data_IF_303731080379
#
_entry.id   IF_303731080379
#
_cell.length_a   1.000
_cell.length_b   1.000
_cell.length_c   1.000
_cell.angle_alpha   90.00
_cell.angle_beta   90.00
_cell.angle_gamma   90.00
#
_symmetry.space_group_name_H-M   'P 1'
#
loop_
_entity.id
_entity.type
_entity.pdbx_description
1 polymer ?
#
# COMPACT_ATOMS: atom_id res chain seq x y z
N UNK A 1 -20.25 13.98 -7.67
CA UNK A 1 -19.64 15.19 -7.78
C UNK A 1 -17.99 14.95 -6.95
N UNK A 2 -16.95 15.41 -7.82
CA UNK A 2 -15.66 15.01 -7.05
C UNK A 2 -15.60 16.34 -5.82
N UNK A 3 -15.13 15.49 -5.22
CA UNK A 3 -15.52 17.00 -3.58
C UNK A 3 -13.22 16.98 -3.21
N UNK A 4 -12.87 15.97 -4.12
CA UNK A 4 -11.45 16.25 -3.99
C UNK A 4 -10.86 17.61 -4.94
N UNK A 5 -9.68 18.49 -4.60
CA UNK A 5 -8.79 18.80 -5.54
C UNK A 5 -7.62 18.53 -5.40
N UNK A 6 -7.63 17.89 -6.73
CA UNK A 6 -6.01 16.97 -6.73
C UNK A 6 -4.86 17.81 -7.16
N UNK A 7 -3.99 18.15 -6.84
CA UNK A 7 -2.80 18.19 -7.42
C UNK A 7 -1.97 17.68 -8.60
N UNK A 8 -1.88 17.66 -9.67
CA UNK A 8 -1.51 17.17 -10.94
C UNK A 8 0.11 16.31 -10.56
N UNK A 9 0.84 17.37 -10.23
CA UNK A 9 1.97 16.46 -10.05
C UNK A 9 2.00 15.57 -8.38
N UNK A 10 2.40 14.53 -8.50
CA UNK A 10 3.05 13.50 -7.29
C UNK A 10 3.84 14.33 -6.41
N UNK A 11 4.04 14.32 -5.38
CA UNK A 11 4.58 14.97 -4.38
C UNK A 11 5.63 13.51 -3.74
N UNK A 12 5.12 12.45 -4.35
CA UNK A 12 6.07 11.12 -3.97
C UNK A 12 5.56 9.60 -4.85
N UNK A 13 6.53 9.38 -5.30
CA UNK A 13 6.51 8.35 -6.30
C UNK A 13 6.94 6.95 -5.65
N UNK A 14 6.49 5.78 -5.54
CA UNK A 14 7.19 4.41 -5.20
C UNK A 14 6.86 3.45 -6.62
N UNK A 15 7.89 2.23 -6.22
CA UNK A 15 7.30 1.61 -7.22
C UNK A 15 6.28 0.95 -7.70
N UNK A 16 5.29 1.03 -7.09
CA UNK A 16 3.80 0.29 -7.27
C UNK A 16 2.34 1.50 -7.44
N UNK A 17 2.99 2.81 -6.85
CA UNK A 17 2.17 3.98 -6.73
C UNK A 17 3.13 5.09 -6.71
N UNK A 18 1.50 6.22 -7.24
CA UNK A 18 2.37 7.44 -6.72
C UNK A 18 1.26 8.39 -5.73
N UNK A 19 1.76 9.08 -5.18
CA UNK A 19 1.66 10.08 -3.97
C UNK A 19 1.23 11.43 -4.16
N UNK A 20 -0.12 11.89 -4.49
CA UNK A 20 -0.38 13.18 -4.34
C UNK A 20 -0.76 14.06 -3.23
N UNK A 21 -0.81 15.04 -3.40
CA UNK A 21 -1.75 15.85 -2.10
C UNK A 21 -2.56 16.24 -2.88
N UNK A 22 -4.13 16.07 -1.81
CA UNK A 22 -5.39 16.80 -2.29
C UNK A 22 -5.75 17.61 -1.16
N UNK A 23 -6.92 18.46 -1.76
CA UNK A 23 -7.68 18.91 -1.04
C UNK A 23 -9.12 18.73 -0.63
N UNK A 24 -9.88 18.24 0.31
CA UNK A 24 -11.01 17.88 0.39
C UNK A 24 -11.76 19.41 0.18
N UNK A 25 -12.74 19.45 -0.46
CA UNK A 25 -13.20 20.97 -1.27
C UNK A 25 -14.15 21.12 -0.30
N UNK A 26 -15.06 20.54 0.82
CA UNK A 26 -16.02 20.70 1.86
C UNK A 26 -15.30 21.33 3.45
N UNK A 27 -14.26 21.10 3.48
CA UNK A 27 -13.95 21.08 4.63
C UNK A 27 -12.19 22.02 5.00
N UNK A 28 -11.86 22.35 3.28
CA UNK A 28 -10.61 22.75 3.06
C UNK A 28 -9.44 21.97 3.46
N UNK A 29 -9.49 20.89 3.94
CA UNK A 29 -8.34 20.13 4.45
C UNK A 29 -7.40 19.24 3.49
N UNK A 30 -6.06 19.32 3.71
CA UNK A 30 -4.95 18.67 2.69
C UNK A 30 -5.19 17.40 3.35
N UNK A 31 -5.11 16.47 2.46
CA UNK A 31 -5.07 14.90 2.50
C UNK A 31 -4.23 14.44 1.61
N UNK A 32 -3.28 13.30 1.55
CA UNK A 32 -2.59 12.16 0.77
C UNK A 32 -3.84 11.37 0.01
N UNK A 33 -3.14 11.42 -1.26
CA UNK A 33 -3.49 10.25 -2.09
C UNK A 33 -2.81 9.29 -2.50
N UNK A 34 -2.44 8.02 -2.23
CA UNK A 34 -1.59 7.25 -2.41
C UNK A 34 -2.61 6.24 -4.14
N UNK A 35 -2.56 6.39 -5.13
CA UNK A 35 -2.71 5.89 -6.23
C UNK A 35 -1.93 4.85 -6.93
N UNK A 36 -2.47 3.42 -7.30
CA UNK A 36 -1.58 2.87 -7.53
C UNK A 36 -1.63 3.35 -9.31
N UNK A 37 -0.31 2.18 -9.90
CA UNK A 37 -0.60 2.43 -11.18
C UNK A 37 -1.84 2.15 -11.89
N UNK A 38 -2.22 2.33 -12.82
CA UNK A 38 -3.77 1.31 -13.93
C UNK A 38 -2.68 0.07 -14.50
N UNK A 39 -3.36 -0.81 -14.07
CA UNK A 39 -3.06 -2.05 -14.49
C UNK A 39 -1.60 -2.85 -14.36
N UNK A 40 -1.56 -2.91 -12.65
CA UNK A 40 -0.42 -3.01 -12.07
C UNK A 40 -0.20 -4.49 -11.89
N UNK A 41 -1.88 -4.95 -11.29
CA UNK A 41 -1.80 -6.51 -11.50
C UNK A 41 -1.88 -6.85 -12.60
N UNK A 42 -1.94 -6.89 -13.70
CA UNK A 42 -1.92 -7.70 -14.89
C UNK A 42 -0.46 -7.23 -15.43
N UNK A 43 0.31 -6.52 -15.01
CA UNK A 43 1.72 -6.65 -15.33
C UNK A 43 2.50 -7.30 -14.60
N UNK A 44 2.82 -7.64 -13.53
CA UNK A 44 2.69 -8.44 -12.11
C UNK A 44 2.27 -10.16 -12.66
N UNK A 45 1.27 -10.24 -12.94
CA UNK A 45 1.34 -11.56 -13.27
C UNK A 45 1.90 -11.83 -14.87
N UNK A 46 1.72 -10.99 -15.64
CA UNK A 46 2.56 -11.24 -16.79
C UNK A 46 4.07 -11.26 -16.80
N UNK A 47 4.61 -10.63 -16.01
CA UNK A 47 6.21 -10.27 -15.51
C UNK A 47 6.57 -11.48 -15.04
N UNK A 48 5.34 -11.93 -13.69
CA UNK A 48 5.74 -12.83 -12.99
C UNK A 48 5.70 -14.11 -13.83
N UNK A 49 5.37 -14.83 -15.07
CA UNK A 49 4.76 -15.79 -15.97
C UNK A 49 5.77 -15.54 -16.84
N UNK A 50 6.24 -14.40 -16.84
CA UNK A 50 7.97 -14.83 -17.82
C UNK A 50 8.67 -15.04 -17.36
N UNK A 51 9.38 -14.72 -15.67
CA UNK A 51 10.34 -15.21 -15.11
C UNK A 51 10.40 -16.66 -14.60
N UNK A 52 9.37 -17.00 -14.21
CA UNK A 52 8.99 -18.50 -14.32
C UNK A 52 8.93 -19.61 -15.21
N UNK A 53 8.54 -19.01 -17.00
CA UNK A 53 9.20 -19.68 -17.98
C UNK A 53 10.92 -19.55 -18.58
N UNK A 54 10.76 -18.67 -18.02
CA UNK A 54 12.40 -18.23 -18.80
C UNK A 54 13.02 -19.05 -17.01
N UNK A 55 13.04 -19.30 -16.09
CA UNK A 55 13.79 -20.36 -15.22
C UNK A 55 13.89 -21.84 -15.57
N UNK A 56 12.40 -21.95 -16.30
CA UNK A 56 11.85 -22.94 -16.59
C UNK A 56 12.64 -23.68 -17.79
N UNK A 57 12.78 -22.99 -18.68
CA UNK A 57 13.73 -22.70 -19.83
C UNK A 57 15.02 -22.86 -19.83
N UNK A 58 15.62 -22.41 -18.43
CA UNK A 58 17.24 -22.27 -18.28
C UNK A 58 17.33 -23.47 -17.80
N UNK A 59 16.87 -24.88 -17.64
CA UNK A 59 16.79 -25.59 -16.73
C UNK A 59 17.58 -25.40 -15.16
N UNK A 60 17.63 -24.45 -14.92
CA UNK A 60 18.15 -24.13 -13.86
C UNK A 60 17.15 -24.87 -12.12
N UNK A 61 15.98 -25.23 -12.81
CA UNK A 61 14.83 -25.82 -11.64
C UNK A 61 15.15 -27.17 -12.00
N UNK A 62 15.20 -27.61 -11.33
CA UNK A 62 15.40 -28.84 -10.93
C UNK A 62 13.86 -29.31 -10.39
N UNK A 63 12.80 -29.25 -11.17
CA UNK A 63 11.33 -29.30 -10.70
C UNK A 63 11.15 -30.26 -9.53
N UNK A 64 11.36 -29.93 -8.50
CA UNK A 64 10.52 -30.06 -7.14
C UNK A 64 9.17 -29.58 -6.65
N UNK A 65 8.35 -30.07 -6.31
CA UNK A 65 7.05 -29.70 -5.39
C UNK A 65 7.13 -28.35 -4.69
N UNK A 66 8.33 -28.55 -4.08
CA UNK A 66 8.49 -26.99 -2.95
C UNK A 66 8.63 -25.52 -3.70
N UNK A 67 9.10 -25.69 -5.49
CA UNK A 67 9.22 -24.76 -5.99
C UNK A 67 7.92 -23.78 -6.45
N UNK A 68 6.89 -24.71 -6.32
CA UNK A 68 5.17 -24.44 -7.38
C UNK A 68 4.45 -23.79 -5.99
N UNK A 69 4.81 -24.59 -5.14
CA UNK A 69 4.58 -23.82 -3.65
C UNK A 69 4.88 -22.34 -3.40
N UNK A 70 6.25 -22.06 -3.35
CA UNK A 70 6.75 -20.98 -3.46
C UNK A 70 6.36 -19.95 -3.98
N UNK A 71 6.13 -20.41 -5.45
CA UNK A 71 6.19 -19.29 -6.26
C UNK A 71 4.75 -19.03 -6.32
N UNK A 72 3.32 -20.10 -5.59
CA UNK A 72 2.29 -19.81 -5.99
C UNK A 72 2.20 -18.44 -4.49
N UNK A 73 2.90 -18.88 -3.44
CA UNK A 73 2.98 -18.21 -2.54
C UNK A 73 3.48 -16.77 -3.11
N UNK A 74 4.50 -16.80 -3.41
CA UNK A 74 5.57 -15.49 -3.77
C UNK A 74 4.26 -14.42 -4.18
N UNK A 75 3.08 -14.99 -5.42
CA UNK A 75 2.64 -13.84 -6.27
C UNK A 75 0.85 -14.32 -5.52
N UNK A 76 1.19 -15.18 -4.50
CA UNK A 76 -0.75 -14.38 -3.52
C UNK A 76 0.17 -13.12 -2.89
N UNK A 77 1.64 -12.88 -1.65
CA UNK A 77 1.92 -12.26 -1.10
C UNK A 77 2.15 -11.04 -2.20
N UNK A 78 2.65 -10.76 -3.62
CA UNK A 78 2.44 -9.78 -4.00
C UNK A 78 0.93 -8.82 -4.41
N UNK A 79 0.05 -9.63 -4.18
CA UNK A 79 -1.66 -9.61 -4.78
C UNK A 79 -1.96 -9.21 -3.12
N UNK A 80 -1.73 -9.44 -1.97
CA UNK A 80 -1.92 -8.84 -1.13
C UNK A 80 -1.13 -7.36 -0.51
N UNK A 81 -0.07 -7.15 -1.02
CA UNK A 81 0.40 -5.95 -1.02
C UNK A 81 -0.16 -4.48 -1.93
N UNK A 82 -0.99 -5.27 -3.04
CA UNK A 82 -1.47 -4.37 -4.21
C UNK A 82 -2.68 -4.43 -3.66
N UNK A 83 -3.58 -5.19 -2.58
CA UNK A 83 -4.93 -4.40 -2.38
C UNK A 83 -4.50 -3.65 -0.87
N UNK A 84 -5.01 -2.13 -1.12
CA UNK A 84 -4.99 -1.14 -0.09
C UNK A 84 -6.18 -1.19 1.23
N UNK A 85 -7.12 -2.03 0.67
CA UNK A 85 -7.78 -2.54 2.20
C UNK A 85 -7.42 -3.16 3.35
N UNK A 86 -6.10 -3.89 2.29
CA UNK A 86 -5.23 -4.81 3.64
C UNK A 86 -4.31 -3.77 4.28
N UNK A 87 -3.85 -2.93 3.66
CA UNK A 87 -2.75 -2.15 4.20
C UNK A 87 -3.21 -1.11 5.51
N UNK A 88 -4.87 -0.67 4.92
CA UNK A 88 -5.68 -0.39 5.99
C UNK A 88 -6.38 -0.87 7.07
N UNK A 89 -6.13 -1.79 6.67
CA UNK A 89 -6.59 -2.67 8.14
C UNK A 89 -5.49 -3.37 8.93
N UNK A 90 -4.24 -3.29 8.54
CA UNK A 90 -3.26 -3.58 9.10
C UNK A 90 -2.03 -2.07 9.64
N UNK A 91 -2.90 -0.86 8.86
CA UNK A 91 -2.49 0.23 10.32
C UNK A 91 -3.43 0.18 11.27
N UNK A 92 -4.87 0.42 10.90
CA UNK A 92 -5.61 0.20 12.06
C UNK A 92 -5.24 -0.86 13.67
N UNK A 93 -4.87 -1.59 12.86
CA UNK A 93 -4.29 -2.85 14.27
C UNK A 93 -3.22 -2.12 14.63
N UNK A 94 -2.84 -1.67 14.06
CA UNK A 94 -1.35 -1.38 14.54
C UNK A 94 -1.66 -0.09 15.73
N UNK A 95 -2.35 0.58 15.37
CA UNK A 95 -3.12 1.89 15.64
C UNK A 95 -3.62 1.66 17.40
N UNK A 96 -4.65 0.60 17.17
CA UNK A 96 -4.82 -0.47 18.27
C UNK A 96 -3.84 -0.91 19.56
N UNK A 97 -2.76 -1.42 18.81
CA UNK A 97 -1.74 -1.85 19.70
C UNK A 97 -0.99 -1.02 19.72
N UNK A 98 -0.29 0.36 19.40
CA UNK A 98 0.15 1.49 19.93
C UNK A 98 -0.75 2.01 21.25
N UNK A 99 -1.77 2.54 20.86
CA UNK A 99 -2.71 3.11 22.20
C UNK A 99 -2.50 2.03 23.24
N UNK A 100 -2.72 0.55 22.90
CA UNK A 100 -2.67 -0.23 24.34
C UNK A 100 -1.12 0.21 24.91
N UNK A 101 -0.04 -0.04 24.37
CA UNK A 101 1.50 0.06 24.74
C UNK A 101 1.55 1.51 25.38
N UNK A 102 0.88 2.71 24.81
CA UNK A 102 1.44 3.71 25.54
C UNK A 102 0.23 4.16 27.11
N UNK A 103 -0.66 3.10 27.23
CA UNK A 103 -1.47 2.49 28.51
C UNK A 103 -0.39 2.13 29.49
N UNK A 104 0.95 0.96 29.02
CA UNK A 104 1.61 0.29 29.69
C UNK A 104 2.93 0.59 30.43
N UNK A 105 3.33 1.76 29.03
CA UNK A 105 4.64 2.11 29.14
C UNK A 105 4.48 3.64 29.89
N UNK A 106 4.57 4.46 30.70
CA UNK A 106 4.71 6.25 30.64
C UNK A 106 5.73 6.52 30.65
N UNK A 107 6.59 5.80 29.60
CA UNK A 107 7.93 6.98 30.04
C UNK A 107 9.08 7.16 28.67
N UNK A 108 8.70 6.84 27.58
CA UNK A 108 8.89 7.11 26.40
C UNK A 108 8.33 9.18 26.08
N UNK A 109 9.43 9.33 25.69
CA UNK A 109 9.22 11.01 25.31
C UNK A 109 8.98 10.87 23.44
N UNK A 110 8.57 9.31 22.99
CA UNK A 110 8.37 9.17 21.71
C UNK A 110 6.80 9.30 21.66
N UNK A 111 5.97 10.09 20.61
CA UNK A 111 4.80 9.90 20.59
C UNK A 111 4.70 9.37 19.07
N UNK A 112 3.98 8.41 19.08
CA UNK A 112 3.86 7.48 17.79
C UNK A 112 2.08 8.46 16.76
N UNK A 113 2.04 8.67 16.17
CA UNK A 113 0.91 8.97 15.38
C UNK A 113 1.07 8.65 14.04
N UNK A 114 -0.39 7.81 13.83
CA UNK A 114 -0.54 7.17 12.71
C UNK A 114 -1.49 7.89 12.13
N UNK A 115 -1.48 8.14 10.31
CA UNK A 115 -2.28 8.96 9.52
C UNK A 115 -3.74 8.39 9.71
N UNK A 116 -5.20 8.96 9.97
CA UNK A 116 -5.94 8.86 9.63
C UNK A 116 -6.25 8.46 8.32
N UNK A 117 -7.36 7.70 8.13
CA UNK A 117 -7.65 6.91 6.62
C UNK A 117 -9.33 7.98 6.30
N UNK A 118 -9.58 7.99 5.23
CA UNK A 118 -10.26 8.44 4.76
C UNK A 118 -11.53 7.77 3.99
N UNK A 119 -12.64 7.03 4.66
CA UNK A 119 -12.65 5.62 4.19
C UNK A 119 -13.64 6.22 2.67
N UNK A 120 -14.22 7.37 2.81
CA UNK A 120 -15.22 7.57 1.66
C UNK A 120 -14.10 7.91 0.12
N UNK A 121 -12.85 8.03 0.16
CA UNK A 121 -11.86 8.06 -0.47
C UNK A 121 -10.99 7.05 -0.70
N UNK A 122 -10.86 6.04 -0.04
CA UNK A 122 -10.03 5.04 -0.45
C UNK A 122 -10.84 4.01 -1.04
N UNK A 123 -10.15 3.10 -2.20
CA UNK A 123 -10.91 2.24 -2.66
C UNK A 123 -9.74 0.70 -2.90
N UNK A 124 -9.78 -0.24 -3.75
CA UNK A 124 -8.84 -1.84 -3.31
C UNK A 124 -7.48 -0.69 -4.23
N UNK A 125 -7.23 0.49 -4.67
CA UNK A 125 -6.03 0.59 -5.45
C UNK A 125 -6.17 2.25 -5.24
N UNK A 126 -6.62 2.86 -4.71
CA UNK A 126 -6.32 4.33 -3.71
C UNK A 126 -6.54 4.08 -1.82
N UNK A 127 -6.30 4.78 -2.03
CA UNK A 127 -5.79 5.20 0.10
C UNK A 127 -5.61 6.78 0.32
N UNK A 128 -6.48 6.77 0.89
CA UNK A 128 -6.97 8.51 1.25
C UNK A 128 -6.37 8.42 2.68
N UNK A 129 -5.23 9.36 3.25
CA UNK A 129 -4.98 9.36 4.54
C UNK A 129 -4.15 11.30 4.85
N UNK A 130 -4.62 11.23 6.07
CA UNK A 130 -3.78 12.69 6.62
C UNK A 130 -2.50 12.97 5.79
N UNK A 131 -2.62 14.31 5.09
CA UNK A 131 -1.21 14.83 5.02
C UNK A 131 -0.18 15.05 6.66
N UNK A 132 0.68 14.24 6.54
CA UNK A 132 1.66 15.00 7.38
C UNK A 132 2.84 15.44 6.80
N UNK A 133 3.36 17.10 7.77
CA UNK A 133 4.65 17.58 6.85
C UNK A 133 5.43 17.19 8.24
N UNK A 134 6.62 16.19 7.21
CA UNK A 134 7.60 16.06 8.32
C UNK A 134 8.47 16.66 8.07
N UNK A 135 9.52 17.52 9.37
CA UNK A 135 10.61 18.13 9.49
C UNK A 135 12.21 17.21 8.78
#
# INVERSE_FOLDING_TARGET
MIELDIQKNAIAAASMAQVHRATIRSTGQSICLKVQYPGLAEVIDSDFDAVVRMLLLARWLKTGRDLDSWLAAMRAQLHIEMDYHNEKTMANQLDGHIAALANRTPATNIRYALPRFYRDYCSKTTLAMDYIEGE
#
